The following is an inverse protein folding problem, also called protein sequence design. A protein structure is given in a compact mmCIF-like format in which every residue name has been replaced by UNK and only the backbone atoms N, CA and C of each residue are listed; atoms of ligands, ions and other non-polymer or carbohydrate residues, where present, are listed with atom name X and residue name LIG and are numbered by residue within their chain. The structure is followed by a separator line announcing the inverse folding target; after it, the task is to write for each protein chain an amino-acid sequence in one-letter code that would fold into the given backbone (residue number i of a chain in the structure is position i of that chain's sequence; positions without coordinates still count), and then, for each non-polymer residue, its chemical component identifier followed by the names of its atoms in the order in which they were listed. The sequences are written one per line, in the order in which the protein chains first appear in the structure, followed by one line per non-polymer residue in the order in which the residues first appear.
data_IF_059803977957
#
_entry.id   IF_059803977957
#
_cell.length_a   1.000
_cell.length_b   1.000
_cell.length_c   1.000
_cell.angle_alpha   90.00
_cell.angle_beta   90.00
_cell.angle_gamma   90.00
#
_symmetry.space_group_name_H-M   'P 1'
#
loop_
_entity.id
_entity.type
_entity.pdbx_description
1 polymer ?
#
# COMPACT_ATOMS: atom_id res chain seq x y z
N UNK A 1 -38.76 -18.92 41.39
CA UNK A 1 -37.57 -18.55 40.41
C UNK A 1 -36.62 -17.86 41.44
N UNK A 2 -36.21 -18.83 42.24
CA UNK A 2 -34.64 -18.85 42.80
C UNK A 2 -33.75 -19.61 42.31
N UNK A 3 -32.74 -18.66 41.68
CA UNK A 3 -31.39 -18.69 41.40
C UNK A 3 -30.65 -19.37 42.28
N UNK A 4 -30.09 -20.26 42.50
CA UNK A 4 -28.98 -20.47 44.13
C UNK A 4 -27.70 -19.69 43.43
N UNK A 5 -27.08 -18.79 43.36
CA UNK A 5 -26.19 -17.89 42.87
C UNK A 5 -24.80 -18.50 44.05
N UNK A 6 -24.04 -19.37 42.91
CA UNK A 6 -23.21 -20.05 43.10
C UNK A 6 -21.46 -18.55 43.71
N UNK A 7 -22.04 -18.25 44.86
CA UNK A 7 -20.87 -16.83 45.56
C UNK A 7 -19.57 -17.56 44.78
N UNK A 8 -19.19 -18.69 45.84
CA UNK A 8 -17.31 -18.72 45.33
C UNK A 8 -16.91 -19.12 44.20
N UNK A 9 -18.19 -19.74 42.92
CA UNK A 9 -17.45 -19.83 41.90
C UNK A 9 -17.59 -17.99 41.21
N UNK A 10 -18.00 -17.59 41.36
CA UNK A 10 -18.20 -15.88 41.22
C UNK A 10 -16.69 -15.18 41.63
N UNK A 11 -16.58 -15.52 43.32
CA UNK A 11 -14.74 -14.97 43.48
C UNK A 11 -14.12 -15.36 42.81
N UNK A 12 -14.20 -16.66 42.77
CA UNK A 12 -12.46 -17.23 42.14
C UNK A 12 -12.51 -16.58 40.63
N UNK A 13 -14.04 -16.31 39.92
CA UNK A 13 -13.88 -16.11 38.43
C UNK A 13 -13.03 -14.97 38.29
N UNK A 14 -13.91 -13.80 39.25
CA UNK A 14 -12.87 -12.51 39.36
C UNK A 14 -11.75 -12.13 39.54
N UNK A 15 -11.12 -12.97 40.51
CA UNK A 15 -9.54 -13.08 40.88
C UNK A 15 -8.75 -13.32 39.82
N UNK A 16 -9.43 -14.00 38.73
CA UNK A 16 -8.68 -15.04 37.62
C UNK A 16 -8.47 -13.86 36.66
N UNK A 17 -9.34 -12.72 36.94
CA UNK A 17 -9.14 -11.66 35.81
C UNK A 17 -8.23 -10.72 36.07
N UNK A 18 -7.56 -10.55 36.82
CA UNK A 18 -6.80 -8.98 37.83
C UNK A 18 -5.32 -9.63 37.25
N UNK A 19 -5.03 -10.72 36.51
CA UNK A 19 -3.46 -11.24 36.48
C UNK A 19 -2.85 -10.48 35.61
N UNK A 20 -3.30 -9.72 34.48
CA UNK A 20 -2.50 -9.44 33.52
C UNK A 20 -2.60 -7.65 33.68
N UNK A 21 -1.40 -6.98 34.35
CA UNK A 21 -1.11 -5.90 34.73
C UNK A 21 0.44 -5.52 34.10
N UNK A 22 0.91 -5.17 32.94
CA UNK A 22 1.69 -5.01 32.41
C UNK A 22 2.92 -4.15 33.44
N UNK A 23 4.09 -4.55 33.56
CA UNK A 23 4.77 -3.59 34.68
C UNK A 23 5.36 -2.17 33.60
N UNK A 24 5.62 -1.20 33.98
CA UNK A 24 6.31 -0.50 33.13
C UNK A 24 7.64 -0.23 33.00
N UNK A 25 8.07 0.24 31.77
CA UNK A 25 9.06 -0.58 31.50
C UNK A 25 10.07 0.55 32.27
N UNK A 26 11.42 0.17 32.93
CA UNK A 26 12.32 1.03 33.57
C UNK A 26 13.08 1.83 32.30
N UNK A 27 13.28 3.21 32.77
CA UNK A 27 13.94 4.44 31.87
C UNK A 27 15.19 3.77 31.51
N UNK A 28 15.71 3.34 30.10
CA UNK A 28 17.29 3.15 30.02
C UNK A 28 18.27 4.47 30.80
N UNK A 29 19.09 3.86 31.44
CA UNK A 29 20.23 5.22 31.79
C UNK A 29 20.95 5.71 30.41
N UNK A 30 21.20 5.14 29.61
CA UNK A 30 21.58 5.80 28.39
C UNK A 30 21.34 7.01 27.62
N UNK A 31 20.24 8.10 28.48
CA UNK A 31 19.41 8.80 27.49
C UNK A 31 19.80 9.88 28.82
N UNK A 32 20.03 9.86 29.80
CA UNK A 32 20.10 11.08 30.32
C UNK A 32 21.48 11.45 30.54
N UNK A 33 22.25 10.45 30.08
CA UNK A 33 24.09 11.30 30.13
C UNK A 33 24.29 12.47 28.83
N UNK A 34 24.59 13.17 29.21
CA UNK A 34 24.98 14.19 27.91
C UNK A 34 26.52 13.47 27.81
N UNK A 35 26.72 13.24 26.78
CA UNK A 35 28.26 12.82 26.58
C UNK A 35 29.12 14.17 27.01
N UNK A 36 30.24 14.09 27.24
CA UNK A 36 30.92 15.58 27.66
C UNK A 36 31.69 15.66 26.00
N UNK A 37 31.13 16.41 25.70
CA UNK A 37 31.73 16.99 24.41
C UNK A 37 33.58 17.39 24.52
N UNK A 38 34.16 16.35 23.88
CA UNK A 38 35.73 16.91 24.22
C UNK A 38 35.92 17.19 22.91
N UNK A 39 36.61 19.10 23.04
CA UNK A 39 36.43 19.57 22.00
C UNK A 39 37.34 18.95 21.07
N UNK A 40 36.59 18.42 19.90
CA UNK A 40 37.65 18.26 18.50
C UNK A 40 37.12 19.55 17.84
N UNK A 41 38.48 19.80 17.25
CA UNK A 41 38.24 21.18 16.06
C UNK A 41 37.16 20.46 14.71
N UNK A 42 36.55 21.21 14.80
CA UNK A 42 35.40 21.03 13.86
C UNK A 42 35.69 20.85 12.35
N UNK A 43 36.08 19.80 11.17
CA UNK A 43 36.27 20.44 10.15
C UNK A 43 35.14 21.37 9.43
N UNK A 44 35.79 22.08 8.47
CA UNK A 44 34.83 23.69 8.00
C UNK A 44 34.01 22.75 7.31
N UNK A 45 32.71 24.24 7.09
CA UNK A 45 31.17 23.33 6.48
C UNK A 45 32.06 22.86 5.04
N UNK A 46 31.54 22.21 3.82
CA UNK A 46 31.43 21.75 2.91
C UNK A 46 30.41 22.58 2.47
N UNK A 47 31.53 23.88 1.65
CA UNK A 47 30.69 25.07 0.69
C UNK A 47 30.30 24.69 -0.69
N UNK A 48 30.99 23.52 -1.18
CA UNK A 48 31.24 23.20 -2.78
C UNK A 48 30.38 21.66 -3.28
N UNK A 49 29.29 21.87 -3.48
CA UNK A 49 28.74 20.70 -4.16
C UNK A 49 28.70 21.07 -5.72
N UNK A 50 29.34 19.45 -5.93
CA UNK A 50 29.26 19.59 -7.69
C UNK A 50 27.94 19.69 -8.22
N UNK A 51 27.42 20.57 -9.30
CA UNK A 51 26.56 20.38 -10.17
C UNK A 51 25.48 19.50 -9.95
N UNK A 52 24.00 19.34 -9.82
CA UNK A 52 23.33 18.51 -9.95
C UNK A 52 23.26 18.23 -11.39
N UNK A 53 23.45 17.15 -12.23
CA UNK A 53 23.31 16.82 -13.53
C UNK A 53 21.94 17.26 -14.18
N UNK A 54 21.58 17.50 -15.21
CA UNK A 54 20.17 18.40 -16.02
C UNK A 54 19.21 17.01 -15.67
N UNK A 55 18.01 17.75 -15.19
CA UNK A 55 17.22 16.56 -15.41
C UNK A 55 16.53 15.85 -16.67
N UNK A 56 16.87 14.34 -16.51
CA UNK A 56 16.67 13.88 -18.01
C UNK A 56 14.66 13.72 -17.91
N UNK A 57 14.64 14.23 -19.59
CA UNK A 57 13.22 14.35 -19.95
C UNK A 57 12.72 12.57 -20.53
N UNK A 58 11.77 12.22 -19.33
CA UNK A 58 11.21 11.08 -19.69
C UNK A 58 10.81 10.81 -21.09
N UNK A 59 11.13 9.55 -21.84
CA UNK A 59 10.37 9.05 -22.95
C UNK A 59 9.04 9.34 -22.95
N UNK A 60 8.30 9.80 -23.68
CA UNK A 60 7.03 9.77 -24.41
C UNK A 60 6.11 8.63 -24.34
N UNK A 61 5.21 7.88 -23.31
CA UNK A 61 4.77 6.92 -23.38
C UNK A 61 3.21 7.06 -23.82
N UNK A 62 2.79 6.20 -24.64
CA UNK A 62 1.82 6.15 -25.44
C UNK A 62 0.67 6.17 -24.15
N UNK A 63 0.04 7.26 -24.45
CA UNK A 63 -1.48 7.04 -23.87
C UNK A 63 -2.74 6.49 -24.31
N UNK A 64 -3.96 6.29 -23.56
CA UNK A 64 -5.06 5.71 -24.11
C UNK A 64 -6.15 6.47 -23.20
N UNK A 65 -7.27 6.37 -23.98
CA UNK A 65 -8.34 7.17 -23.63
C UNK A 65 -9.91 6.12 -23.65
N UNK A 66 -10.01 5.63 -22.66
CA UNK A 66 -11.50 4.64 -22.49
C UNK A 66 -12.43 5.36 -21.52
N UNK A 67 -13.72 5.26 -21.98
CA UNK A 67 -14.76 5.67 -21.33
C UNK A 67 -16.01 4.89 -21.31
N UNK A 68 -16.66 3.97 -20.01
CA UNK A 68 -17.61 2.76 -20.16
C UNK A 68 -18.66 2.83 -19.02
N UNK A 69 -19.69 2.62 -19.22
CA UNK A 69 -20.63 2.62 -17.90
C UNK A 69 -21.06 1.04 -17.78
N UNK A 70 -20.50 0.62 -16.98
CA UNK A 70 -21.13 -1.53 -17.02
C UNK A 70 -20.71 -1.77 -17.97
N UNK A 71 -19.48 -2.45 -19.10
CA UNK A 71 -18.73 -2.68 -19.99
C UNK A 71 -18.58 -4.18 -19.68
N UNK A 72 -18.67 -5.08 -20.56
CA UNK A 72 -18.49 -6.52 -20.65
C UNK A 72 -16.38 -6.19 -20.27
N UNK A 73 -15.73 -6.79 -19.43
CA UNK A 73 -14.48 -6.71 -19.38
C UNK A 73 -13.49 -7.35 -20.29
N UNK A 74 -14.26 -8.62 -20.82
CA UNK A 74 -13.20 -8.90 -21.93
C UNK A 74 -13.55 -8.18 -23.36
N UNK A 75 -14.65 -7.60 -23.71
CA UNK A 75 -14.58 -6.50 -24.21
C UNK A 75 -13.66 -5.39 -24.85
N UNK A 76 -13.78 -5.14 -23.41
CA UNK A 76 -12.95 -3.69 -23.18
C UNK A 76 -11.66 -4.08 -23.25
N UNK A 77 -10.90 -4.96 -22.95
CA UNK A 77 -9.41 -5.97 -22.77
C UNK A 77 -9.18 -5.93 -24.30
N UNK A 78 -10.27 -6.35 -25.32
CA UNK A 78 -9.57 -6.85 -26.69
C UNK A 78 -9.40 -5.18 -27.30
N UNK A 79 -10.41 -4.43 -26.91
CA UNK A 79 -10.66 -2.74 -27.39
C UNK A 79 -9.27 -2.42 -27.12
N UNK A 80 -9.10 -2.23 -25.83
CA UNK A 80 -7.64 -1.69 -25.42
C UNK A 80 -6.42 -2.56 -26.04
N UNK A 81 -6.19 -4.01 -26.19
CA UNK A 81 -5.46 -4.62 -27.22
C UNK A 81 -5.16 -4.02 -28.39
N UNK A 82 -6.61 -3.98 -29.11
CA UNK A 82 -6.76 -3.25 -30.75
C UNK A 82 -6.31 -1.76 -30.69
N UNK A 83 -6.24 -0.96 -29.35
CA UNK A 83 -5.95 0.86 -29.58
C UNK A 83 -4.20 0.35 -29.66
N UNK A 84 -3.65 -0.59 -28.34
CA UNK A 84 -2.56 -0.82 -28.14
C UNK A 84 -1.52 -1.38 -29.10
N UNK A 85 -2.46 -1.64 -30.11
CA UNK A 85 -1.73 -2.82 -31.46
C UNK A 85 -0.73 -3.81 -30.68
N UNK A 86 -1.39 -4.94 -29.73
CA UNK A 86 -0.29 -5.83 -28.92
C UNK A 86 -1.38 -7.17 -29.29
N UNK A 87 -0.76 -7.83 -29.22
CA UNK A 87 -1.28 -9.37 -28.94
C UNK A 87 -1.71 -9.68 -27.10
N UNK A 88 -2.93 -10.14 -27.11
CA UNK A 88 -3.08 -10.62 -25.89
C UNK A 88 -4.46 -11.57 -25.42
N UNK A 89 -3.38 -12.39 -24.89
CA UNK A 89 -4.72 -13.72 -24.55
C UNK A 89 -5.73 -13.44 -23.40
N UNK A 90 -6.30 -13.83 -23.34
CA UNK A 90 -7.55 -14.05 -22.27
C UNK A 90 -8.06 -15.05 -21.65
N UNK A 91 -7.81 -15.66 -20.91
CA UNK A 91 -8.61 -16.58 -20.03
C UNK A 91 -9.92 -16.81 -19.79
N UNK A 92 -10.51 -17.96 -20.36
CA UNK A 92 -11.63 -18.27 -20.25
C UNK A 92 -12.89 -17.62 -19.18
N UNK A 93 -11.92 -17.88 -18.11
CA UNK A 93 -12.61 -17.53 -16.93
C UNK A 93 -12.66 -15.88 -16.10
N UNK A 94 -12.19 -15.28 -17.27
CA UNK A 94 -11.90 -13.86 -17.38
C UNK A 94 -13.46 -13.39 -17.30
N UNK A 95 -14.65 -12.63 -16.44
CA UNK A 95 -15.51 -12.76 -16.50
C UNK A 95 -16.19 -10.95 -15.75
N UNK A 96 -17.54 -10.77 -15.84
CA UNK A 96 -17.70 -9.84 -14.93
C UNK A 96 -17.62 -8.31 -16.06
N UNK A 97 -18.43 -7.38 -15.36
CA UNK A 97 -18.33 -5.90 -16.10
C UNK A 97 -17.84 -4.87 -15.04
N UNK A 98 -17.26 -3.86 -15.84
CA UNK A 98 -16.87 -2.46 -15.35
C UNK A 98 -16.97 -1.36 -15.76
N UNK A 99 -17.21 -0.45 -15.00
CA UNK A 99 -16.75 1.11 -15.37
C UNK A 99 -15.78 1.49 -14.82
N UNK A 100 -15.60 2.03 -15.79
CA UNK A 100 -14.34 2.58 -16.16
C UNK A 100 -14.09 4.05 -16.63
N UNK A 101 -13.47 5.13 -16.06
CA UNK A 101 -13.32 6.25 -16.79
C UNK A 101 -11.82 6.73 -16.83
N UNK A 102 -10.65 6.12 -17.59
CA UNK A 102 -9.60 6.97 -18.37
C UNK A 102 -9.24 7.30 -19.15
N UNK A 103 -8.99 8.62 -18.57
CA UNK A 103 -8.22 9.69 -20.13
C UNK A 103 -6.56 9.99 -19.88
N UNK A 104 -6.26 9.69 -20.91
CA UNK A 104 -4.76 10.24 -20.99
C UNK A 104 -3.77 9.33 -20.21
N UNK A 105 -4.30 8.00 -20.03
CA UNK A 105 -3.66 6.77 -19.36
C UNK A 105 -2.91 6.02 -19.93
N UNK A 106 -1.78 5.91 -19.46
CA UNK A 106 -0.93 4.75 -19.54
C UNK A 106 -1.55 3.20 -19.79
N UNK A 107 -1.24 1.96 -21.02
CA UNK A 107 -1.83 0.97 -20.53
C UNK A 107 -1.58 0.10 -19.28
N UNK A 108 -0.01 0.14 -18.98
CA UNK A 108 -0.71 -0.63 -17.73
C UNK A 108 -1.03 0.10 -16.55
N UNK A 109 -1.58 1.24 -16.24
CA UNK A 109 -2.29 2.10 -15.92
C UNK A 109 -3.62 1.85 -15.14
N UNK A 110 -4.22 1.74 -16.83
CA UNK A 110 -5.78 1.34 -17.10
C UNK A 110 -5.64 -0.06 -16.39
N UNK A 111 -4.83 -1.06 -16.89
CA UNK A 111 -4.66 -2.54 -16.35
C UNK A 111 -4.86 -2.67 -15.35
N UNK A 112 -4.02 -2.16 -14.46
CA UNK A 112 -3.93 -2.09 -13.02
C UNK A 112 -5.93 -1.47 -12.32
N UNK A 113 -5.79 -0.39 -13.07
CA UNK A 113 -7.19 -0.08 -12.36
C UNK A 113 -8.33 -1.10 -12.50
N UNK A 114 -7.83 -2.07 -13.80
CA UNK A 114 -9.15 -3.01 -13.93
C UNK A 114 -8.83 -4.24 -13.00
N UNK A 115 -7.88 -4.44 -12.62
CA UNK A 115 -7.20 -5.57 -11.87
C UNK A 115 -7.97 -5.44 -10.52
N UNK A 116 -7.81 -4.25 -10.14
CA UNK A 116 -8.50 -3.86 -9.06
C UNK A 116 -9.69 -4.23 -8.65
N UNK A 117 -10.64 -3.53 -10.01
CA UNK A 117 -12.36 -3.86 -9.86
C UNK A 117 -12.36 -4.96 -10.11
N UNK A 118 -11.75 -6.02 -11.15
CA UNK A 118 -12.22 -7.05 -11.69
C UNK A 118 -11.66 -8.52 -11.01
N UNK A 119 -11.09 -7.94 -9.89
CA UNK A 119 -9.63 -9.11 -9.77
C UNK A 119 -8.74 -9.92 -10.38
N UNK A 120 -8.45 -9.62 -11.65
CA UNK A 120 -7.96 -10.16 -12.57
C UNK A 120 -6.45 -9.95 -13.07
N UNK A 121 -5.92 -10.54 -12.90
CA UNK A 121 -3.68 -10.68 -12.68
C UNK A 121 -3.75 -10.26 -14.65
N UNK A 122 -2.34 -9.94 -15.00
CA UNK A 122 -1.97 -9.52 -16.36
C UNK A 122 -0.25 -9.97 -16.18
N UNK A 123 -0.10 -10.54 -17.34
CA UNK A 123 1.78 -10.71 -17.15
C UNK A 123 2.28 -10.34 -18.48
N UNK A 124 3.56 -9.91 -18.68
CA UNK A 124 3.60 -9.14 -20.18
C UNK A 124 4.42 -10.64 -20.40
#
# INVERSE_FOLDING_TARGET
MTSRLNIPGVILISLALAACAPTPPKPGAGHVDIPRVVGGETPPPVTAVPPLPPPRVPEPTEVYSVVGIDVPLRELLFELARDAKINVDIQPDVQGRVSINAIDQTLPQILERLSRQARVRFRR
#
